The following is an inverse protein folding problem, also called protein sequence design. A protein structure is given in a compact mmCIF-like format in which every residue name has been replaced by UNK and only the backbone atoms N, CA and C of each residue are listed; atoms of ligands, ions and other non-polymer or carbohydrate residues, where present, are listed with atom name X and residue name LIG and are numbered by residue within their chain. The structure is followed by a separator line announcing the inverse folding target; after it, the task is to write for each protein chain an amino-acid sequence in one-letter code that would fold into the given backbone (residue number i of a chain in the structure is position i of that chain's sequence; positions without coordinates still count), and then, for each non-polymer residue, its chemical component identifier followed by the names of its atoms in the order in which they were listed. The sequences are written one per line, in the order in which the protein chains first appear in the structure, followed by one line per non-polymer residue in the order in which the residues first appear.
data_IF_353392689552
#
_entry.id   IF_353392689552
#
_cell.length_a   1.000
_cell.length_b   1.000
_cell.length_c   1.000
_cell.angle_alpha   90.00
_cell.angle_beta   90.00
_cell.angle_gamma   90.00
#
_symmetry.space_group_name_H-M   'P 1'
#
loop_
_entity.id
_entity.type
_entity.pdbx_description
1 polymer ?
#
# COMPACT_ATOMS: atom_id res chain seq x y z
N UNK A 1 -34.85 31.28 -7.75
CA UNK A 1 -34.97 30.35 -6.99
C UNK A 1 -35.18 28.77 -7.47
N UNK A 2 -35.90 28.39 -8.53
CA UNK A 2 -35.74 27.29 -8.75
C UNK A 2 -34.19 26.43 -8.86
N UNK A 3 -33.50 26.84 -9.43
CA UNK A 3 -31.87 26.69 -9.72
C UNK A 3 -31.20 26.10 -8.33
N UNK A 4 -31.18 27.17 -7.17
CA UNK A 4 -31.17 26.42 -6.20
C UNK A 4 -31.42 25.82 -5.08
N UNK A 5 -32.86 25.23 -5.22
CA UNK A 5 -33.71 23.96 -4.69
C UNK A 5 -33.05 22.73 -4.96
N UNK A 6 -32.60 22.94 -6.17
CA UNK A 6 -32.34 21.93 -7.09
C UNK A 6 -30.52 21.18 -6.90
N UNK A 7 -30.39 22.34 -6.60
CA UNK A 7 -28.86 22.10 -6.40
C UNK A 7 -28.88 21.69 -4.72
N UNK A 8 -29.72 22.06 -3.93
CA UNK A 8 -29.82 21.62 -2.24
C UNK A 8 -30.15 20.83 -2.19
N UNK A 9 -30.92 19.84 -3.37
CA UNK A 9 -31.44 18.63 -3.31
C UNK A 9 -30.23 17.26 -3.98
N UNK A 10 -29.64 18.03 -5.14
CA UNK A 10 -28.46 17.01 -5.50
C UNK A 10 -27.78 16.94 -4.56
N UNK A 11 -27.26 18.00 -3.61
CA UNK A 11 -26.46 17.79 -2.73
C UNK A 11 -26.64 16.95 -1.35
N UNK A 12 -28.36 17.32 -1.03
CA UNK A 12 -28.76 16.64 0.04
C UNK A 12 -28.65 15.26 -0.34
N UNK A 13 -29.19 14.64 -1.54
CA UNK A 13 -29.06 13.26 -2.31
C UNK A 13 -27.48 12.71 -2.22
N UNK A 14 -26.42 13.29 -2.67
CA UNK A 14 -25.36 13.28 -2.66
C UNK A 14 -24.38 12.73 -1.47
N UNK A 15 -25.07 14.12 -0.41
CA UNK A 15 -24.97 13.23 1.20
C UNK A 15 -25.40 12.35 1.83
N UNK A 16 -26.66 12.22 1.92
CA UNK A 16 -27.78 11.23 2.18
C UNK A 16 -26.92 9.33 1.39
N UNK A 17 -26.23 10.06 0.13
CA UNK A 17 -25.55 8.77 -0.74
C UNK A 17 -24.30 8.36 0.29
N UNK A 18 -23.40 9.23 0.12
CA UNK A 18 -22.35 9.06 1.18
C UNK A 18 -22.39 8.79 2.23
N UNK A 19 -23.83 9.15 3.27
CA UNK A 19 -24.17 8.69 4.50
C UNK A 19 -24.26 7.03 3.96
N UNK A 20 -25.28 6.94 3.25
CA UNK A 20 -25.43 5.08 3.26
C UNK A 20 -24.20 4.74 2.27
N UNK A 21 -23.42 5.13 1.62
CA UNK A 21 -22.03 4.68 0.87
C UNK A 21 -21.09 4.75 2.02
N UNK A 22 -21.00 4.20 3.08
CA UNK A 22 -19.54 3.93 4.15
C UNK A 22 -20.09 2.74 4.98
N UNK A 23 -21.04 2.10 5.18
CA UNK A 23 -21.04 1.19 6.06
C UNK A 23 -19.93 0.09 6.26
N UNK A 24 -19.05 0.16 5.23
CA UNK A 24 -17.97 -1.15 5.28
C UNK A 24 -16.59 0.02 5.93
N UNK A 25 -16.23 1.35 5.66
CA UNK A 25 -15.73 2.14 6.26
C UNK A 25 -16.35 2.56 7.98
N UNK A 26 -17.51 2.54 8.31
CA UNK A 26 -17.67 2.38 9.51
C UNK A 26 -17.16 0.81 10.16
N UNK A 27 -17.58 -0.04 9.47
CA UNK A 27 -17.36 -1.30 10.42
C UNK A 27 -15.70 -1.32 10.97
N UNK A 28 -14.99 -0.80 9.61
CA UNK A 28 -13.19 -1.28 9.60
C UNK A 28 -13.19 -0.27 11.41
N UNK A 29 -13.89 1.20 10.68
CA UNK A 29 -13.63 1.86 12.03
C UNK A 29 -13.91 1.03 13.31
N UNK A 30 -14.82 0.60 13.30
CA UNK A 30 -15.49 -0.17 14.45
C UNK A 30 -14.69 -1.11 15.26
N UNK A 31 -13.49 -1.99 14.44
CA UNK A 31 -12.88 -3.02 14.70
C UNK A 31 -11.86 -2.74 15.83
N UNK A 32 -11.69 -3.27 16.70
CA UNK A 32 -11.17 -2.64 18.06
C UNK A 32 -9.61 -3.31 17.91
N UNK A 33 -8.89 -4.51 17.49
CA UNK A 33 -8.28 -5.11 16.82
C UNK A 33 -7.30 -3.81 15.84
N UNK A 34 -7.65 -3.94 14.66
CA UNK A 34 -7.30 -3.22 13.57
C UNK A 34 -6.98 -1.67 14.16
N UNK A 35 -7.95 -0.91 15.25
CA UNK A 35 -7.88 0.56 15.76
C UNK A 35 -6.73 0.29 16.28
N UNK A 36 -6.63 -0.60 16.82
CA UNK A 36 -5.36 -0.78 18.11
C UNK A 36 -4.21 -0.48 17.12
N UNK A 37 -3.98 -1.12 16.01
CA UNK A 37 -2.63 -1.28 15.17
C UNK A 37 -2.52 0.38 14.74
N UNK A 38 -3.79 0.58 14.28
CA UNK A 38 -3.12 1.72 13.67
C UNK A 38 -2.89 3.41 14.70
N UNK A 39 -3.77 3.26 15.57
CA UNK A 39 -3.09 4.13 16.86
C UNK A 39 -1.66 3.60 16.97
N UNK A 40 -1.05 2.54 17.35
CA UNK A 40 0.28 2.16 17.14
C UNK A 40 1.37 2.46 16.25
N UNK A 41 1.41 2.26 14.53
CA UNK A 41 1.80 2.64 13.93
C UNK A 41 1.72 4.21 13.76
N UNK A 42 0.43 5.03 13.70
CA UNK A 42 0.65 6.46 14.37
C UNK A 42 1.93 7.16 14.90
N UNK A 43 1.57 6.82 16.48
CA UNK A 43 2.52 7.19 17.52
C UNK A 43 4.08 6.64 16.53
N UNK A 44 4.55 5.50 16.16
CA UNK A 44 6.01 5.51 15.87
C UNK A 44 6.29 5.97 14.44
N UNK A 45 4.93 6.12 13.53
CA UNK A 45 5.38 7.35 12.24
C UNK A 45 5.19 8.81 13.14
N UNK A 46 4.94 9.56 13.84
CA UNK A 46 5.21 10.59 14.43
C UNK A 46 6.02 10.73 15.56
N UNK A 47 6.64 9.53 15.84
CA UNK A 47 8.13 9.39 16.80
C UNK A 47 9.05 9.66 15.18
N UNK A 48 9.07 8.64 14.45
CA UNK A 48 10.22 8.99 12.95
C UNK A 48 9.73 10.54 12.66
N UNK A 49 8.90 10.59 12.69
CA UNK A 49 9.05 12.50 11.68
C UNK A 49 9.35 13.12 12.53
N UNK A 50 9.40 13.56 14.10
CA UNK A 50 10.30 14.09 14.84
C UNK A 50 11.87 14.01 14.34
N UNK A 51 12.10 12.50 14.49
CA UNK A 51 13.58 12.61 14.12
C UNK A 51 13.96 13.25 12.89
N UNK A 52 13.47 12.54 11.96
CA UNK A 52 13.24 13.26 10.51
C UNK A 52 13.42 14.67 10.55
N UNK A 53 12.67 15.41 11.25
CA UNK A 53 12.32 16.77 11.14
C UNK A 53 13.79 17.51 11.86
N UNK A 54 14.49 16.69 12.39
CA UNK A 54 15.78 17.28 13.28
C UNK A 54 16.56 17.38 12.39
N UNK A 55 17.26 18.66 12.00
CA UNK A 55 18.59 18.72 11.32
C UNK A 55 19.82 18.38 12.22
N UNK A 56 20.03 18.42 13.40
CA UNK A 56 21.07 17.98 13.81
C UNK A 56 21.46 16.61 13.87
N UNK A 57 20.12 15.76 13.54
CA UNK A 57 19.77 14.04 13.50
C UNK A 57 19.84 13.82 11.92
N UNK A 58 19.15 14.55 11.00
CA UNK A 58 19.33 13.60 9.56
C UNK A 58 20.09 14.50 8.99
N UNK A 59 20.26 14.59 8.05
CA UNK A 59 20.96 15.32 6.58
C UNK A 59 19.81 14.66 5.55
N UNK A 60 19.02 16.01 5.01
CA UNK A 60 18.25 15.31 3.92
C UNK A 60 18.96 15.93 2.96
N UNK A 61 18.98 15.66 1.48
CA UNK A 61 19.59 16.17 0.50
C UNK A 61 18.11 17.20 -0.28
N UNK A 62 18.58 18.24 -1.05
CA UNK A 62 17.86 18.65 -1.67
C UNK A 62 16.79 18.17 -2.66
N UNK A 63 15.29 18.03 -2.47
CA UNK A 63 14.22 17.59 -3.21
C UNK A 63 13.94 15.88 -2.73
N UNK A 64 14.63 15.70 -1.34
CA UNK A 64 14.40 14.58 -1.33
C UNK A 64 13.75 14.32 0.09
N UNK A 65 12.72 13.56 -0.37
CA UNK A 65 11.43 12.73 0.33
C UNK A 65 12.19 11.05 1.19
N UNK A 66 11.44 11.35 2.11
CA UNK A 66 11.54 10.05 3.01
C UNK A 66 11.02 9.36 3.46
N UNK A 67 10.25 8.14 3.41
CA UNK A 67 8.94 7.55 3.34
C UNK A 67 9.17 5.99 4.39
N UNK A 68 8.09 5.50 4.85
CA UNK A 68 8.15 4.23 5.42
C UNK A 68 7.00 3.52 4.69
N UNK A 69 7.50 2.48 4.60
CA UNK A 69 6.57 1.55 3.65
C UNK A 69 6.37 0.28 4.48
N UNK A 70 5.92 -0.84 4.24
CA UNK A 70 5.41 -2.33 4.70
C UNK A 70 4.24 -2.20 5.95
N UNK A 71 4.75 -2.57 6.64
CA UNK A 71 3.75 -2.50 8.08
C UNK A 71 3.01 -1.22 9.02
N UNK A 72 4.20 -0.39 8.92
CA UNK A 72 3.97 1.11 9.12
C UNK A 72 3.33 1.69 8.25
N UNK A 73 3.47 1.61 7.17
CA UNK A 73 3.11 2.47 5.76
C UNK A 73 1.57 1.63 5.52
N UNK A 74 1.17 0.11 6.19
CA UNK A 74 -0.22 -0.10 6.00
C UNK A 74 -1.02 0.28 6.91
N UNK A 75 -0.61 0.99 8.57
CA UNK A 75 -1.08 0.95 9.63
C UNK A 75 -1.46 -0.18 10.37
N UNK A 76 -0.44 -1.29 9.71
CA UNK A 76 -0.98 -2.58 10.73
C UNK A 76 0.12 -3.23 11.24
N UNK A 77 0.85 -2.48 11.67
CA UNK A 77 2.37 -2.45 12.75
C UNK A 77 1.70 -3.24 13.68
N UNK A 78 2.67 -4.35 14.76
CA UNK A 78 3.09 -5.06 15.88
C UNK A 78 3.91 -4.27 16.58
N UNK A 79 3.84 -4.93 17.47
CA UNK A 79 5.34 -3.34 18.31
C UNK A 79 6.79 -3.69 18.33
N UNK A 80 6.87 -5.26 17.20
CA UNK A 80 8.57 -5.88 16.60
C UNK A 80 8.43 -5.60 15.39
N UNK A 81 7.59 -4.74 15.43
CA UNK A 81 7.34 -4.68 13.68
C UNK A 81 8.99 -3.78 12.87
N UNK A 82 9.42 -4.39 11.95
CA UNK A 82 10.49 -3.98 10.86
C UNK A 82 10.20 -2.43 10.66
N UNK A 83 11.64 -1.40 10.30
CA UNK A 83 11.15 -0.19 10.30
C UNK A 83 11.82 -0.56 8.49
N UNK A 84 10.75 -0.18 7.45
CA UNK A 84 11.08 -0.13 6.16
C UNK A 84 11.09 1.13 5.48
N UNK A 85 12.51 1.92 5.38
CA UNK A 85 12.69 3.18 5.07
C UNK A 85 12.72 3.41 3.30
N UNK A 86 12.54 4.14 2.57
CA UNK A 86 13.02 4.52 1.83
C UNK A 86 13.13 6.10 0.96
N UNK A 87 13.54 5.88 -0.26
CA UNK A 87 14.07 7.72 -0.03
C UNK A 87 13.75 7.96 -1.59
N UNK A 88 13.14 8.98 -2.18
CA UNK A 88 12.99 9.49 -3.43
C UNK A 88 13.40 10.83 -3.52
N UNK A 89 13.83 10.99 -4.99
CA UNK A 89 14.22 12.36 -5.36
C UNK A 89 13.48 12.94 -6.49
N UNK A 90 12.87 14.16 -6.57
CA UNK A 90 12.80 14.87 -7.37
C UNK A 90 13.83 16.21 -8.05
N UNK A 91 15.40 15.64 -7.22
CA UNK A 91 16.32 16.79 -7.70
C UNK A 91 16.56 16.72 -9.34
N UNK A 92 16.78 17.86 -9.99
CA UNK A 92 17.40 17.34 -11.48
C UNK A 92 18.83 16.99 -11.57
N UNK A 93 19.73 18.01 -10.51
CA UNK A 93 20.57 17.46 -10.54
C UNK A 93 21.17 16.37 -9.78
N UNK A 94 21.74 15.35 -10.18
CA UNK A 94 22.23 14.23 -9.44
C UNK A 94 22.47 14.31 -7.94
N UNK A 95 21.81 13.47 -6.49
CA UNK A 95 22.53 14.10 -5.87
C UNK A 95 23.83 13.58 -5.20
N UNK A 96 25.06 14.70 -4.79
CA UNK A 96 26.34 14.62 -5.02
C UNK A 96 26.75 12.86 -4.13
N UNK A 97 27.69 12.04 -4.38
CA UNK A 97 28.02 10.94 -3.96
C UNK A 97 28.62 11.04 -2.05
N UNK A 98 29.01 11.97 -1.90
CA UNK A 98 28.61 12.23 -0.48
C UNK A 98 27.52 13.01 0.39
N UNK A 99 26.89 13.62 -0.23
CA UNK A 99 25.70 13.66 0.45
C UNK A 99 24.37 12.85 0.49
N UNK A 100 24.50 11.79 -0.56
CA UNK A 100 24.38 10.27 -0.47
C UNK A 100 24.33 9.84 0.57
N UNK A 101 25.47 9.52 0.76
CA UNK A 101 26.60 8.96 2.24
C UNK A 101 26.19 9.75 3.29
N UNK A 102 26.24 10.58 3.43
CA UNK A 102 25.31 11.75 4.70
C UNK A 102 24.31 11.64 4.86
N UNK A 103 23.39 11.38 3.93
CA UNK A 103 21.62 10.80 4.16
C UNK A 103 21.55 9.55 4.42
N UNK A 104 22.27 8.65 4.09
CA UNK A 104 22.33 7.39 4.61
C UNK A 104 22.60 6.63 5.70
N UNK A 105 24.02 7.72 6.16
CA UNK A 105 24.72 7.77 7.30
C UNK A 105 23.90 8.14 8.67
N UNK A 106 22.98 8.79 8.20
CA UNK A 106 22.37 9.47 9.41
C UNK A 106 20.75 8.93 9.52
N UNK A 107 20.38 8.33 8.49
CA UNK A 107 19.14 7.41 8.96
C UNK A 107 19.81 5.99 9.94
N UNK A 108 21.24 5.80 10.31
CA UNK A 108 21.51 4.60 10.92
C UNK A 108 20.96 5.17 12.52
N UNK A 109 21.40 6.52 12.89
CA UNK A 109 21.43 7.17 13.74
C UNK A 109 20.32 7.06 13.74
N UNK A 110 18.67 7.42 12.90
CA UNK A 110 17.35 7.46 13.28
C UNK A 110 16.73 5.64 14.23
N UNK A 111 17.59 4.92 13.10
CA UNK A 111 17.19 3.19 13.70
C UNK A 111 17.67 3.08 15.20
N UNK A 112 19.13 3.72 15.89
CA UNK A 112 19.83 3.41 16.78
C UNK A 112 18.85 3.99 17.91
N UNK A 113 18.60 5.63 18.01
CA UNK A 113 17.86 6.21 18.51
C UNK A 113 16.30 5.57 18.92
N UNK A 114 16.18 5.05 17.91
CA UNK A 114 14.37 4.61 18.46
C UNK A 114 14.22 3.30 18.47
N UNK A 115 15.53 2.48 18.56
CA UNK A 115 15.64 1.56 19.28
C UNK A 115 15.31 -0.34 17.85
N UNK A 116 15.14 0.65 16.52
CA UNK A 116 14.92 -0.77 15.83
C UNK A 116 16.26 -1.22 15.35
N UNK A 117 16.10 -2.35 14.92
CA UNK A 117 17.51 -3.37 14.00
C UNK A 117 17.97 -2.74 13.14
N UNK A 118 18.83 -3.07 12.96
CA UNK A 118 19.44 -2.78 11.10
C UNK A 118 18.49 -3.07 10.08
N UNK A 119 18.96 -2.07 9.15
CA UNK A 119 18.14 -2.28 8.11
C UNK A 119 18.11 -3.92 7.25
N UNK A 120 16.94 -3.91 6.58
CA UNK A 120 17.18 -5.21 6.15
C UNK A 120 18.14 -5.78 4.74
N UNK A 121 18.78 -6.93 4.86
CA UNK A 121 19.63 -7.27 3.53
C UNK A 121 20.78 -6.17 3.72
N UNK A 122 21.53 -5.80 5.12
CA UNK A 122 23.07 -4.63 4.85
C UNK A 122 22.46 -3.44 4.08
N UNK A 123 21.42 -2.52 4.07
CA UNK A 123 20.76 -1.82 3.70
C UNK A 123 20.86 -1.74 2.05
N UNK A 124 20.87 -2.90 1.38
CA UNK A 124 21.03 -3.39 0.31
C UNK A 124 19.90 -2.16 -0.71
N UNK A 125 18.72 -1.79 -0.51
CA UNK A 125 17.68 -1.37 -1.05
C UNK A 125 17.48 0.29 -0.55
N UNK A 126 18.56 0.54 0.71
CA UNK A 126 19.07 1.76 1.15
C UNK A 126 19.59 2.81 0.42
N UNK A 127 18.60 3.27 -0.68
CA UNK A 127 19.22 4.42 -1.57
C UNK A 127 18.28 5.35 -2.08
N UNK A 128 18.92 6.60 -2.50
CA UNK A 128 18.23 7.32 -3.00
C UNK A 128 17.46 7.18 -4.45
N UNK A 129 16.41 7.33 -4.70
CA UNK A 129 15.62 6.91 -5.67
C UNK A 129 14.67 7.76 -6.58
N UNK A 130 15.82 8.50 -7.93
CA UNK A 130 15.23 9.21 -8.07
C UNK A 130 13.89 9.52 -9.55
N UNK A 131 12.65 10.12 -9.57
CA UNK A 131 11.97 10.31 -9.78
C UNK A 131 11.88 10.50 -11.58
N UNK A 132 12.19 11.29 -12.27
CA UNK A 132 12.33 11.37 -13.40
C UNK A 132 13.28 10.39 -14.48
N UNK A 133 13.59 9.21 -13.52
CA UNK A 133 14.51 8.52 -13.97
C UNK A 133 13.20 7.31 -14.45
N UNK A 134 12.44 7.20 -13.81
CA UNK A 134 11.29 5.86 -13.45
C UNK A 134 10.90 5.77 -14.96
N UNK A 135 10.60 6.96 -15.66
CA UNK A 135 9.98 7.11 -17.26
C UNK A 135 10.81 5.90 -18.16
N UNK A 136 11.98 6.04 -18.03
CA UNK A 136 13.21 5.53 -19.05
C UNK A 136 12.88 3.63 -18.27
N UNK A 137 12.72 3.37 -17.33
CA UNK A 137 12.53 2.10 -16.77
C UNK A 137 11.06 1.53 -17.02
N UNK A 138 10.11 1.76 -16.44
CA UNK A 138 8.71 1.48 -15.88
C UNK A 138 8.78 0.23 -16.78
N UNK A 139 8.57 -0.81 -16.44
CA UNK A 139 8.20 -2.54 -17.68
C UNK A 139 9.20 -2.80 -18.45
N UNK A 140 10.30 -2.03 -17.90
CA UNK A 140 11.33 -3.10 -18.81
C UNK A 140 12.46 -3.95 -17.90
N UNK A 141 13.45 -4.73 -17.86
CA UNK A 141 14.34 -5.77 -17.35
C UNK A 141 15.07 -4.41 -16.39
N UNK A 142 15.22 -3.54 -16.62
CA UNK A 142 15.99 -2.63 -15.58
C UNK A 142 15.19 -2.28 -14.64
N UNK A 143 13.86 -2.36 -14.57
CA UNK A 143 13.25 -1.81 -13.89
C UNK A 143 13.07 -2.37 -12.51
N UNK A 144 13.37 -4.19 -12.54
CA UNK A 144 13.26 -4.72 -11.49
C UNK A 144 14.72 -4.41 -11.22
N UNK A 145 15.47 -5.01 -11.83
CA UNK A 145 17.38 -4.47 -11.68
C UNK A 145 17.34 -3.25 -10.79
N UNK A 146 17.08 -2.36 -10.56
CA UNK A 146 17.41 -1.10 -9.95
C UNK A 146 16.40 -1.42 -8.84
N UNK A 147 15.55 -2.18 -8.45
CA UNK A 147 14.57 -2.12 -7.35
C UNK A 147 13.65 -1.01 -7.73
N UNK A 148 13.70 -0.60 -9.05
CA UNK A 148 12.38 0.88 -8.98
C UNK A 148 11.41 0.27 -9.32
N UNK A 149 10.98 -0.82 -9.81
CA UNK A 149 9.64 -1.52 -9.68
C UNK A 149 8.58 -1.68 -8.51
N UNK A 150 10.12 -2.15 -7.31
CA UNK A 150 9.66 -2.38 -5.89
C UNK A 150 9.14 -1.08 -5.24
N UNK A 151 9.96 -0.05 -5.68
CA UNK A 151 10.27 1.08 -4.80
C UNK A 151 8.51 1.68 -5.37
N UNK A 152 8.64 2.07 -6.53
CA UNK A 152 7.37 2.39 -6.87
C UNK A 152 5.76 2.03 -6.75
N UNK A 153 5.75 0.79 -6.86
CA UNK A 153 4.88 0.01 -5.81
C UNK A 153 4.24 -0.04 -4.46
N UNK A 154 5.67 0.32 -3.89
CA UNK A 154 5.49 0.40 -2.25
C UNK A 154 4.62 1.93 -1.97
N UNK A 155 5.23 2.96 -2.96
CA UNK A 155 5.01 3.98 -2.46
C UNK A 155 3.42 4.26 -3.10
N UNK A 156 3.23 3.91 -3.85
CA UNK A 156 1.67 4.27 -4.23
C UNK A 156 0.59 3.30 -3.51
N UNK A 157 1.61 2.07 -2.68
CA UNK A 157 0.39 0.48 -2.49
C UNK A 157 0.44 0.91 -0.94
N UNK A 158 1.76 0.93 -0.24
CA UNK A 158 1.75 0.91 1.20
C UNK A 158 2.63 1.76 1.65
N UNK A 159 2.65 3.20 2.02
CA UNK A 159 3.74 3.73 2.17
C UNK A 159 2.95 4.77 2.61
N UNK A 160 3.47 6.08 3.87
CA UNK A 160 3.73 7.41 4.45
C UNK A 160 4.45 8.45 4.60
N UNK A 161 4.65 9.54 4.07
CA UNK A 161 5.98 10.05 4.35
C UNK A 161 6.02 10.25 5.67
N UNK A 162 7.28 10.52 5.77
CA UNK A 162 8.44 11.08 7.31
C UNK A 162 8.70 12.16 7.85
N UNK A 163 8.71 13.04 6.24
CA UNK A 163 9.39 14.22 5.71
C UNK A 163 8.57 14.79 5.14
N UNK A 164 8.64 15.95 3.79
CA UNK A 164 7.83 17.23 3.77
C UNK A 164 6.59 16.08 2.79
N UNK A 165 5.60 16.49 3.75
CA UNK A 165 4.05 15.47 2.84
C UNK A 165 3.89 16.26 1.48
N UNK A 166 3.98 17.14 1.24
CA UNK A 166 4.12 18.35 -0.48
C UNK A 166 4.76 17.38 -1.57
N UNK A 167 5.77 17.38 -1.13
CA UNK A 167 7.21 16.96 -1.43
C UNK A 167 7.00 15.49 -2.05
N UNK A 168 6.65 14.72 -1.28
CA UNK A 168 6.22 13.09 -0.97
C UNK A 168 4.63 13.52 -2.21
N UNK A 169 3.80 13.89 -2.16
CA UNK A 169 2.20 13.87 -2.46
C UNK A 169 3.04 14.25 -4.35
N UNK A 170 3.57 15.10 -4.57
CA UNK A 170 4.28 15.53 -5.79
C UNK A 170 5.05 14.46 -6.56
N UNK A 171 6.11 13.82 -5.54
CA UNK A 171 6.81 12.55 -6.52
C UNK A 171 5.42 11.49 -6.85
N UNK A 172 4.47 11.11 -5.88
CA UNK A 172 3.54 10.45 -5.98
C UNK A 172 2.48 11.04 -7.68
N UNK A 173 1.96 12.19 -7.69
CA UNK A 173 1.70 12.97 -8.58
C UNK A 173 2.54 12.63 -10.09
N UNK A 174 3.90 12.45 -9.95
CA UNK A 174 4.78 12.43 -10.90
C UNK A 174 5.04 11.19 -11.88
N UNK A 175 4.92 10.43 -11.32
CA UNK A 175 4.66 8.48 -11.27
C UNK A 175 3.29 8.34 -11.75
N UNK A 176 2.08 9.00 -11.03
CA UNK A 176 0.87 8.59 -11.67
C UNK A 176 0.67 9.33 -13.04
N UNK A 177 1.76 10.47 -13.59
CA UNK A 177 1.31 10.87 -14.33
C UNK A 177 1.69 10.34 -15.63
N UNK A 178 3.11 9.12 -15.65
CA UNK A 178 3.60 8.67 -16.65
C UNK A 178 2.69 7.69 -16.90
N UNK A 179 1.32 6.74 -15.76
CA UNK A 179 0.76 6.05 -15.84
C UNK A 179 -0.81 6.83 -17.00
N UNK A 180 -0.97 7.92 -16.76
CA UNK A 180 -1.85 8.79 -17.34
C UNK A 180 -1.77 9.44 -18.90
N UNK A 181 -0.21 8.83 -19.38
CA UNK A 181 0.24 10.05 -20.40
C UNK A 181 -0.91 10.09 -21.53
N UNK A 182 -1.45 8.79 -21.81
CA UNK A 182 -2.58 8.68 -22.90
C UNK A 182 -3.46 8.97 -22.92
N UNK A 183 -4.22 9.31 -21.55
CA UNK A 183 -5.65 9.95 -21.33
C UNK A 183 -6.08 10.95 -22.52
N UNK A 184 -5.02 11.60 -22.85
CA UNK A 184 -5.92 12.74 -23.87
C UNK A 184 -6.10 12.45 -25.27
N UNK A 185 -5.84 10.69 -25.43
CA UNK A 185 -5.99 10.22 -26.36
C UNK A 185 -7.33 9.32 -27.13
N UNK A 186 -8.31 9.70 -26.37
CA UNK A 186 -9.73 9.53 -26.69
C UNK A 186 -10.46 8.89 -25.55
N UNK A 187 -11.72 9.30 -25.93
CA UNK A 187 -12.69 9.53 -25.25
C UNK A 187 -13.57 8.92 -23.89
N UNK A 188 -12.71 7.51 -23.56
CA UNK A 188 -12.70 6.33 -22.54
C UNK A 188 -11.58 6.08 -22.45
N UNK A 189 -10.80 7.02 -21.73
CA UNK A 189 -9.17 6.39 -21.21
C UNK A 189 -9.62 5.23 -19.71
N UNK A 190 -8.91 4.48 -19.87
CA UNK A 190 -8.34 3.36 -18.57
C UNK A 190 -7.25 3.66 -17.99
N UNK A 191 -6.90 3.57 -16.99
CA UNK A 191 -5.43 3.57 -16.68
C UNK A 191 -5.42 1.76 -16.35
N UNK A 192 -5.64 1.35 -17.80
CA UNK A 192 -4.97 -0.26 -18.10
C UNK A 192 -3.69 -0.32 -17.52
N UNK A 193 -2.78 0.01 -18.09
CA UNK A 193 -1.22 0.34 -17.80
C UNK A 193 -0.71 0.55 -16.33
N UNK A 194 -1.37 1.02 -15.48
CA UNK A 194 -1.02 0.96 -13.96
C UNK A 194 -1.44 -0.21 -13.91
N UNK A 195 -2.94 -0.75 -14.02
CA UNK A 195 -3.44 -2.07 -13.68
C UNK A 195 -2.68 -3.12 -13.85
N UNK A 196 -1.49 -3.32 -15.20
CA UNK A 196 -1.56 -4.60 -15.28
C UNK A 196 -0.11 -4.39 -14.11
N UNK A 197 0.67 -3.41 -14.34
CA UNK A 197 1.83 -3.34 -13.65
C UNK A 197 1.19 -3.45 -12.08
N UNK A 198 0.49 -3.50 -11.43
CA UNK A 198 -0.68 -3.51 -10.10
C UNK A 198 -0.61 -5.17 -9.80
N UNK A 199 -1.24 -5.95 -11.02
CA UNK A 199 -0.91 -7.40 -11.46
C UNK A 199 0.57 -7.97 -12.09
N UNK A 200 0.86 -7.26 -12.56
CA UNK A 200 2.66 -7.78 -12.08
C UNK A 200 2.93 -7.51 -11.17
N UNK A 201 2.73 -6.70 -10.22
CA UNK A 201 3.77 -6.41 -8.78
C UNK A 201 3.16 -7.86 -8.42
N UNK A 202 1.93 -7.83 -8.19
CA UNK A 202 1.00 -8.99 -7.55
C UNK A 202 2.11 -10.87 -7.90
N UNK A 203 1.98 -11.09 -9.20
CA UNK A 203 3.00 -11.75 -9.87
C UNK A 203 4.58 -12.02 -9.35
N UNK A 204 5.35 -11.18 -9.52
CA UNK A 204 6.21 -10.92 -8.93
C UNK A 204 6.50 -11.09 -7.66
N UNK A 205 5.19 -10.88 -6.57
CA UNK A 205 5.36 -11.44 -5.38
C UNK A 205 4.91 -12.84 -4.98
N UNK A 206 4.41 -13.32 -6.04
CA UNK A 206 4.05 -14.59 -6.04
C UNK A 206 5.34 -15.70 -6.46
N UNK A 207 6.53 -15.44 -7.04
CA UNK A 207 7.57 -15.72 -7.24
C UNK A 207 8.44 -15.53 -6.72
N UNK A 208 8.78 -14.11 -6.04
CA UNK A 208 9.51 -13.80 -5.15
C UNK A 208 9.04 -14.84 -3.74
N UNK A 209 8.21 -15.11 -3.35
CA UNK A 209 7.88 -16.03 -2.45
C UNK A 209 8.37 -17.61 -2.83
N UNK A 210 8.71 -18.36 -4.55
CA UNK A 210 8.86 -19.05 -4.80
C UNK A 210 10.17 -19.52 -4.59
N UNK A 211 11.02 -18.40 -5.38
CA UNK A 211 12.17 -18.29 -5.18
C UNK A 211 12.96 -18.21 -3.62
N UNK A 212 12.24 -17.32 -2.85
CA UNK A 212 12.80 -17.33 -1.29
C UNK A 212 12.36 -18.83 -0.64
N UNK A 213 11.49 -19.64 -1.28
CA UNK A 213 10.93 -21.54 -0.53
C UNK A 213 12.36 -22.15 -1.36
N UNK A 214 12.97 -21.86 -2.40
CA UNK A 214 14.27 -22.49 -3.06
C UNK A 214 15.24 -22.11 -2.34
N UNK A 215 15.17 -21.15 -1.57
CA UNK A 215 16.67 -20.97 -0.87
C UNK A 215 16.72 -21.01 0.71
N UNK A 216 18.02 -21.74 1.00
CA UNK A 216 18.56 -22.29 2.21
C UNK A 216 18.03 -21.56 3.55
N UNK A 217 17.39 -20.65 3.23
CA UNK A 217 16.71 -19.61 4.37
C UNK A 217 15.35 -20.10 4.94
N UNK A 218 15.18 -20.48 6.36
CA UNK A 218 14.09 -20.52 6.72
C UNK A 218 12.61 -19.33 7.09
N UNK A 219 12.98 -18.15 6.23
CA UNK A 219 12.28 -17.20 5.99
C UNK A 219 11.12 -17.50 5.82
N UNK A 220 10.92 -18.40 4.57
CA UNK A 220 9.52 -18.87 3.45
C UNK A 220 8.37 -18.63 4.01
N UNK A 221 8.44 -19.07 5.29
CA UNK A 221 7.26 -19.60 6.31
C UNK A 221 5.96 -18.10 6.57
N UNK A 222 6.89 -17.33 6.64
CA UNK A 222 6.82 -15.86 7.17
C UNK A 222 6.43 -15.04 5.81
N UNK A 223 7.14 -15.28 5.19
CA UNK A 223 6.93 -15.07 3.87
C UNK A 223 5.46 -15.26 2.96
N UNK A 224 5.12 -16.71 3.16
CA UNK A 224 4.17 -17.16 2.82
C UNK A 224 2.64 -16.73 2.94
N UNK A 225 2.41 -16.61 4.30
CA UNK A 225 1.14 -16.18 5.53
C UNK A 225 1.41 -14.67 5.02
N UNK A 226 2.53 -13.58 5.03
CA UNK A 226 2.61 -12.33 4.53
C UNK A 226 2.04 -12.37 3.05
N UNK A 227 2.40 -13.09 2.13
CA UNK A 227 1.82 -13.12 0.44
C UNK A 227 0.37 -13.66 0.73
N UNK A 228 -0.50 -14.75 1.41
CA UNK A 228 -1.60 -14.62 1.44
C UNK A 228 -2.43 -13.53 2.19
N UNK A 229 -2.06 -13.10 3.38
CA UNK A 229 -2.60 -12.06 3.42
C UNK A 229 -2.27 -10.71 3.41
N UNK A 230 -1.50 -9.78 3.79
CA UNK A 230 -0.87 -8.56 3.93
C UNK A 230 -0.54 -8.19 2.00
N UNK A 231 -0.01 -8.73 1.79
CA UNK A 231 0.49 -8.82 -0.01
C UNK A 231 -0.78 -8.49 -0.74
N UNK A 232 -1.13 -9.72 -0.97
CA UNK A 232 -3.08 -9.64 -1.18
C UNK A 232 -3.72 -8.87 -1.33
N UNK A 233 -3.72 -7.89 0.12
CA UNK A 233 -4.60 -7.17 0.39
C UNK A 233 -4.32 -5.92 -0.19
N UNK A 234 -2.91 -5.58 0.08
CA UNK A 234 -2.40 -4.53 -0.23
C UNK A 234 -2.32 -4.43 -1.99
N UNK A 235 -2.29 -5.15 -3.36
CA UNK A 235 -2.80 -5.01 -4.19
C UNK A 235 -3.97 -4.84 -4.66
N UNK A 236 -4.99 -6.50 -4.15
CA UNK A 236 -6.29 -6.04 -4.36
C UNK A 236 -7.17 -5.20 -3.90
N UNK A 237 -6.85 -4.27 -2.74
CA UNK A 237 -7.18 -3.77 -1.92
C UNK A 237 -7.68 -1.88 -2.90
N UNK A 238 -6.69 -2.25 -3.43
CA UNK A 238 -6.37 -0.83 -4.90
C UNK A 238 -6.92 -1.68 -5.74
N UNK A 239 -7.02 -2.33 -6.49
CA UNK A 239 -7.49 -2.76 -7.73
C UNK A 239 -8.82 -2.85 -7.48
N UNK A 240 -9.45 -3.38 -6.36
CA UNK A 240 -11.33 -2.97 -6.49
C UNK A 240 -12.11 -1.48 -6.89
N UNK A 241 -11.53 -0.57 -5.96
CA UNK A 241 -12.23 0.68 -6.57
C UNK A 241 -11.95 0.97 -7.81
N UNK A 242 -10.46 0.48 -8.26
CA UNK A 242 -10.23 1.31 -9.36
C UNK A 242 -10.73 0.62 -10.79
N UNK A 243 -11.51 -0.64 -10.46
CA UNK A 243 -12.53 -1.59 -11.72
C UNK A 243 -13.57 -1.17 -11.40
N UNK A 244 -14.64 -0.32 -10.42
CA UNK A 244 -15.52 -0.34 -10.14
C UNK A 244 -15.24 1.48 -10.38
N UNK A 245 -14.21 2.15 -10.32
CA UNK A 245 -14.64 3.76 -10.80
C UNK A 245 -14.80 3.91 -12.23
N UNK A 246 -16.11 4.71 -12.33
CA UNK A 246 -16.51 4.79 -13.79
C UNK A 246 -15.59 6.25 -14.71
N UNK A 247 -14.82 6.83 -14.28
CA UNK A 247 -14.17 7.30 -14.21
C UNK A 247 -12.13 7.92 -13.67
N UNK A 248 -11.69 6.82 -13.98
CA UNK A 248 -10.51 6.86 -12.70
C UNK A 248 -9.45 7.96 -13.49
N UNK A 249 -9.43 9.16 -12.53
CA UNK A 249 -8.19 10.14 -13.13
C UNK A 249 -7.37 10.01 -11.91
N UNK A 250 -6.61 10.92 -12.10
CA UNK A 250 -5.30 11.06 -11.58
C UNK A 250 -5.17 11.60 -9.85
N UNK A 251 -6.12 12.61 -9.70
CA UNK A 251 -6.43 13.19 -8.58
C UNK A 251 -7.14 11.87 -7.60
N UNK A 252 -8.13 11.65 -8.61
CA UNK A 252 -9.10 10.12 -7.14
C UNK A 252 -7.89 9.26 -6.73
N UNK A 253 -7.29 9.11 -7.94
CA UNK A 253 -6.43 7.74 -7.43
C UNK A 253 -5.86 8.30 -6.66
N UNK A 254 -4.58 9.58 -6.74
CA UNK A 254 -3.66 9.71 -5.60
C UNK A 254 -4.22 9.98 -4.30
N UNK A 255 -5.70 10.48 -4.05
CA UNK A 255 -6.16 9.83 -2.83
C UNK A 255 -6.49 8.78 -2.81
N UNK A 256 -6.55 7.73 -3.42
CA UNK A 256 -6.47 6.78 -3.08
C UNK A 256 -5.94 6.07 -2.47
N UNK A 257 -4.33 6.64 -2.93
CA UNK A 257 -3.07 6.25 -2.79
C UNK A 257 -2.76 6.42 -0.92
N UNK A 258 -3.42 7.42 -0.82
CA UNK A 258 -3.30 8.11 0.56
C UNK A 258 -3.86 7.18 1.78
N UNK A 259 -4.83 6.54 1.35
CA UNK A 259 -5.79 5.13 1.97
C UNK A 259 -4.63 4.16 2.40
N UNK A 260 -4.69 3.64 3.44
CA UNK A 260 -4.26 2.45 3.97
C UNK A 260 -4.77 1.22 2.90
N UNK A 261 -4.70 0.00 2.13
CA UNK A 261 -5.15 -1.48 1.96
C UNK A 261 -6.17 -1.69 2.31
N UNK A 262 -6.47 -1.71 4.10
CA UNK A 262 -7.93 -1.95 4.29
C UNK A 262 -8.94 -0.75 4.19
N UNK A 263 -8.28 0.60 4.10
CA UNK A 263 -9.68 1.74 3.94
C UNK A 263 -9.55 1.74 2.40
N UNK A 264 -8.68 1.15 2.18
CA UNK A 264 -9.20 1.07 0.23
C UNK A 264 -10.41 0.05 -0.24
N UNK A 265 -10.12 -0.83 0.66
CA UNK A 265 -10.93 -2.12 0.37
C UNK A 265 -12.55 -1.35 0.92
N UNK A 266 -12.23 -1.35 2.31
CA UNK A 266 -13.59 -1.04 2.43
C UNK A 266 -14.54 0.34 1.36
N UNK A 267 -13.55 1.03 1.20
CA UNK A 267 -13.96 1.60 -0.36
C UNK A 267 -14.65 1.36 -1.16
N UNK A 268 -14.02 0.35 -1.85
CA UNK A 268 -14.06 -0.12 -3.01
C UNK A 268 -15.58 -1.11 -2.65
N UNK A 269 -15.75 -1.75 -1.36
CA UNK A 269 -17.06 -2.08 -0.42
C UNK A 269 -18.07 -1.44 -1.05
N UNK A 270 -17.64 -0.39 -0.22
CA UNK A 270 -18.84 1.32 0.08
C UNK A 270 -19.29 1.27 -1.72
N UNK A 271 -18.39 1.19 -2.70
CA UNK A 271 -18.89 1.67 -3.88
C UNK A 271 -19.41 0.21 -4.82
N UNK A 272 -19.54 -0.83 -4.03
CA UNK A 272 -20.39 -2.10 -4.49
C UNK A 272 -21.82 -2.00 -4.01
N UNK A 273 -22.14 -1.48 -3.10
CA UNK A 273 -23.20 -1.06 -1.69
C UNK A 273 -24.14 -2.54 -2.02
N UNK A 274 -23.37 -3.33 -1.75
CA UNK A 274 -23.73 -4.63 -0.97
C UNK A 274 -23.86 -5.34 0.20
N UNK A 275 -25.02 -4.93 0.89
CA UNK A 275 -24.89 -4.82 2.22
C UNK A 275 -24.67 -6.78 2.57
N UNK A 276 -24.85 -7.69 2.02
CA UNK A 276 -24.72 -8.94 2.36
C UNK A 276 -23.28 -8.85 2.50
N UNK A 277 -22.18 -8.61 2.09
CA UNK A 277 -20.78 -8.70 1.89
C UNK A 277 -20.25 -8.14 3.52
N UNK A 278 -21.27 -7.76 4.15
CA UNK A 278 -20.91 -6.72 5.82
C UNK A 278 -20.56 -8.14 6.31
N UNK A 279 -21.35 -9.22 6.87
CA UNK A 279 -20.82 -9.79 7.85
C UNK A 279 -19.62 -10.91 7.31
N UNK A 280 -19.17 -10.95 5.91
CA UNK A 280 -18.13 -11.81 5.30
C UNK A 280 -16.64 -10.58 5.82
N UNK A 281 -17.52 -9.44 5.38
CA UNK A 281 -15.99 -8.62 5.98
C UNK A 281 -15.78 -8.36 7.45
N UNK A 282 -16.47 -8.71 8.14
CA UNK A 282 -16.26 -8.15 10.13
C UNK A 282 -15.17 -9.81 9.97
N UNK A 283 -15.39 -10.88 9.19
CA UNK A 283 -15.02 -12.28 9.36
C UNK A 283 -13.51 -12.14 8.95
N UNK A 284 -13.40 -11.33 7.61
CA UNK A 284 -12.19 -10.73 7.03
C UNK A 284 -11.23 -9.69 7.86
N UNK A 285 -11.80 -9.37 8.67
CA UNK A 285 -10.89 -8.14 9.78
C UNK A 285 -10.40 -9.06 10.77
N UNK A 286 -11.07 -10.04 11.33
CA UNK A 286 -11.12 -10.68 12.36
C UNK A 286 -9.85 -11.87 11.97
N UNK A 287 -10.36 -12.64 10.61
CA UNK A 287 -9.11 -13.50 10.35
C UNK A 287 -7.37 -12.45 10.05
N UNK A 288 -8.02 -11.31 9.61
CA UNK A 288 -6.43 -10.72 9.15
C UNK A 288 -5.72 -10.08 10.77
N UNK A 289 -6.57 -10.02 11.70
CA UNK A 289 -6.25 -9.41 13.12
C UNK A 289 -5.46 -10.54 13.80
N UNK A 290 -6.10 -11.85 13.43
CA UNK A 290 -5.60 -13.06 13.75
C UNK A 290 -4.12 -13.63 13.09
N UNK A 291 -4.24 -13.24 11.77
CA UNK A 291 -2.76 -13.33 11.16
C UNK A 291 -1.73 -12.07 11.74
N UNK A 292 -2.04 -10.75 11.91
CA UNK A 292 -1.28 -10.18 12.51
C UNK A 292 -0.49 -10.31 13.88
N UNK A 293 -1.75 -10.68 14.62
CA UNK A 293 -1.51 -11.02 16.09
C UNK A 293 -0.28 -11.87 16.14
N UNK A 294 -0.90 -13.40 15.28
CA UNK A 294 -0.02 -14.44 15.39
C UNK A 294 1.28 -13.64 15.01
N UNK A 295 2.01 -13.17 14.11
CA UNK A 295 3.06 -12.80 12.93
C UNK A 295 3.73 -11.89 14.27
N UNK A 296 3.49 -11.56 14.78
CA UNK A 296 3.75 -10.45 16.33
C UNK A 296 4.82 -11.20 17.31
N UNK A 297 3.93 -12.54 17.67
CA UNK A 297 4.01 -13.28 18.92
C UNK A 297 4.45 -14.85 18.80
N UNK A 298 4.64 -15.48 17.26
CA UNK A 298 5.37 -16.79 16.83
C UNK A 298 6.26 -16.48 15.42
N UNK A 299 7.42 -17.69 15.87
CA UNK A 299 8.16 -17.95 15.12
C UNK A 299 7.53 -18.69 14.37
N UNK A 300 7.35 -18.26 12.71
CA UNK A 300 6.61 -19.10 11.60
C UNK A 300 7.61 -20.72 11.44
N UNK A 301 8.67 -20.68 12.23
CA UNK A 301 9.37 -22.14 12.27
C UNK A 301 8.75 -23.25 13.01
N UNK A 302 8.40 -22.49 14.43
CA UNK A 302 8.04 -22.88 14.96
C UNK A 302 6.36 -23.16 15.49
N UNK A 303 5.59 -23.19 14.80
CA UNK A 303 3.79 -22.81 14.65
C UNK A 303 3.89 -24.37 14.40
N UNK A 304 3.09 -24.37 15.66
CA UNK A 304 1.86 -25.69 15.83
C UNK A 304 1.31 -26.36 15.21
N UNK A 305 0.88 -27.11 14.92
CA UNK A 305 0.07 -27.62 14.08
C UNK A 305 -1.82 -27.36 13.82
N UNK A 306 -2.12 -26.89 15.27
CA UNK A 306 -3.65 -26.49 15.21
C UNK A 306 -3.39 -24.95 14.68
N UNK A 307 -2.12 -23.85 15.23
CA UNK A 307 -2.05 -22.44 14.37
C UNK A 307 -2.10 -22.20 13.61
N UNK A 308 -1.05 -23.39 12.80
CA UNK A 308 -0.69 -23.45 11.15
C UNK A 308 -2.15 -23.49 10.49
N UNK A 309 -2.89 -24.39 11.27
CA UNK A 309 -4.32 -24.82 10.17
C UNK A 309 -5.24 -23.67 10.21
N UNK A 310 -5.41 -23.08 11.70
CA UNK A 310 -5.87 -22.05 11.50
C UNK A 310 -5.90 -20.67 10.63
N UNK A 311 -4.47 -21.03 10.70
CA UNK A 311 -3.82 -19.76 9.72
C UNK A 311 -4.12 -19.89 7.85
N UNK A 312 -4.03 -21.47 7.57
CA UNK A 312 -4.14 -21.41 6.20
C UNK A 312 -6.02 -21.43 6.31
N UNK A 313 -6.79 -21.98 6.72
CA UNK A 313 -7.93 -22.09 6.80
C UNK A 313 -8.52 -20.47 6.58
N UNK A 314 -7.84 -19.18 7.55
CA UNK A 314 -8.36 -17.91 7.45
C UNK A 314 -7.59 -17.13 6.31
N UNK A 315 -6.84 -17.56 5.90
CA UNK A 315 -5.97 -17.34 4.59
C UNK A 315 -6.77 -17.54 3.29
N UNK A 316 -7.29 -18.87 3.48
CA UNK A 316 -8.47 -19.44 2.14
C UNK A 316 -9.51 -18.33 2.36
N UNK A 317 -10.42 -17.95 3.86
CA UNK A 317 -11.42 -17.06 3.80
C UNK A 317 -11.09 -15.77 3.19
N UNK A 318 -9.81 -15.01 3.91
CA UNK A 318 -9.38 -14.02 3.29
C UNK A 318 -9.43 -13.69 1.44
N UNK A 319 -8.80 -14.60 1.34
CA UNK A 319 -8.57 -14.82 -0.42
C UNK A 319 -10.14 -14.97 -1.02
N UNK A 320 -10.97 -16.02 -0.48
CA UNK A 320 -12.15 -16.40 -1.18
C UNK A 320 -13.09 -15.18 -1.66
N UNK A 321 -13.02 -14.01 0.30
CA UNK A 321 -13.71 -13.06 0.27
C UNK A 321 -13.09 -11.71 -0.65
N UNK A 322 -11.85 -11.47 -0.96
CA UNK A 322 -11.51 -10.79 -1.68
C UNK A 322 -11.81 -11.03 -3.73
N UNK A 323 -11.99 -12.33 -3.49
CA UNK A 323 -12.07 -12.97 -5.07
C UNK A 323 -13.57 -12.39 -5.18
N UNK A 324 -14.59 -13.00 -3.96
CA UNK A 324 -15.98 -12.69 -4.42
C UNK A 324 -16.41 -11.13 -4.82
N UNK A 325 -15.77 -10.13 -3.55
CA UNK A 325 -15.30 -8.85 -4.19
C UNK A 325 -15.30 -8.41 -5.49
N UNK A 326 -14.14 -8.72 -6.44
CA UNK A 326 -13.66 -8.20 -7.39
C UNK A 326 -14.35 -9.12 -8.70
N UNK A 327 -15.27 -10.28 -8.16
CA UNK A 327 -15.96 -10.65 -8.92
C UNK A 327 -17.59 -10.26 -9.33
N UNK A 328 -18.17 -8.94 -7.75
CA UNK A 328 -19.13 -8.86 -8.07
C UNK A 328 -19.57 -8.48 -9.33
N UNK A 329 -21.20 -8.92 -9.14
CA UNK A 329 -21.87 -8.39 -10.59
C UNK A 329 -21.77 -7.06 -11.06
N UNK A 330 -21.37 -5.87 -10.06
CA UNK A 330 -21.33 -4.82 -10.66
C UNK A 330 -19.55 -4.43 -10.99
N UNK A 331 -18.97 -5.02 -10.98
CA UNK A 331 -17.68 -5.32 -11.81
C UNK A 331 -17.54 -5.66 -13.47
N UNK A 332 -17.36 -4.82 -13.91
CA UNK A 332 -17.68 -4.46 -15.33
C UNK A 332 -17.03 -6.04 -16.03
N UNK A 333 -17.63 -6.67 -17.01
CA UNK A 333 -17.12 -8.22 -17.46
C UNK A 333 -16.43 -7.92 -18.08
N UNK A 334 -15.85 -6.99 -18.25
CA UNK A 334 -14.06 -6.24 -19.31
C UNK A 334 -13.04 -6.38 -18.22
N UNK A 335 -13.41 -5.96 -17.36
CA UNK A 335 -12.26 -5.51 -16.05
C UNK A 335 -12.09 -7.23 -15.42
N UNK A 336 -13.36 -7.73 -15.50
CA UNK A 336 -12.83 -9.42 -15.00
C UNK A 336 -12.23 -9.87 -15.52
N UNK A 337 -11.99 -10.15 -17.35
CA UNK A 337 -11.36 -10.84 -17.74
C UNK A 337 -9.57 -10.20 -17.96
N UNK A 338 -9.77 -9.13 -17.79
CA UNK A 338 -7.98 -8.00 -17.13
C UNK A 338 -7.68 -9.08 -15.84
N UNK A 339 -8.46 -9.20 -14.78
CA UNK A 339 -8.14 -9.49 -13.57
C UNK A 339 -7.59 -11.27 -13.22
N UNK A 340 -7.55 -11.66 -14.85
CA UNK A 340 -7.77 -13.37 -14.92
C UNK A 340 -6.71 -13.78 -15.82
N UNK A 341 -6.65 -12.69 -17.39
CA UNK A 341 -5.21 -12.61 -17.89
C UNK A 341 -4.05 -11.86 -17.22
#
# INVERSE_FOLDING_TARGET
MRRHIVFIIQLFERMMRLMRNSVYSVILSQHQGIGRRQGLSTQKIDALKREFSNPAKFTNPSETSVFVAGSLGRHDSGENSDLDLFLTSSAEVPISHLDNVKCLASILGVYEELGYGQPSNDGEFLKIFNIPQHESCVGSARDDGVNWFTVRMLMLLESKPLTDPQLYRRHKEEILKFYFRDRDNGSQFKPLFLLNDLLRFWRTLCLNYENARSGPTRSWKKRNFNLKFSRMLTVFSTVLPMVLQSHVNQEWLLDLTEKTPLERLAVGLDMLDDAQLSRGFTIFLDDYEFFLHTKEYQDFNLLDDPTRMALNDKAGQVSSFLFSALHHPSVSPEYRQYLVI
#
